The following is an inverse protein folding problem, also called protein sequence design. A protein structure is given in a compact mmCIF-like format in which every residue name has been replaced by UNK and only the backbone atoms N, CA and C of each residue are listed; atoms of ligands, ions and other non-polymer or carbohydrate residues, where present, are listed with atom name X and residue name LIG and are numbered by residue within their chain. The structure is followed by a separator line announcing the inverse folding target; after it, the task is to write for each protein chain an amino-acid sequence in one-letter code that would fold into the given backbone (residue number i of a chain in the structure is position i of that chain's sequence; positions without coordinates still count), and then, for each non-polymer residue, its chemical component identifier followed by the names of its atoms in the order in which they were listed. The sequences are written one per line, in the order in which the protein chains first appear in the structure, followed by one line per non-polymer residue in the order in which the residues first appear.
data_IF_136668388915
#
_entry.id   IF_136668388915
#
_cell.length_a   1.000
_cell.length_b   1.000
_cell.length_c   1.000
_cell.angle_alpha   90.00
_cell.angle_beta   90.00
_cell.angle_gamma   90.00
#
_symmetry.space_group_name_H-M   'P 1'
#
loop_
_entity.id
_entity.type
_entity.pdbx_description
1 polymer ?
#
# COMPACT_ATOMS: atom_id res chain seq x y z
N UNK A 1 89.26 -178.94 -6.59
CA UNK A 1 88.73 -179.27 -5.06
C UNK A 1 87.33 -178.79 -5.41
N UNK A 2 86.30 -179.94 -4.69
CA UNK A 2 86.32 -180.88 -4.22
C UNK A 2 84.91 -181.59 -4.97
N UNK A 3 84.22 -182.19 -5.46
CA UNK A 3 83.81 -184.01 -5.10
C UNK A 3 82.76 -183.77 -4.63
N UNK A 4 81.52 -184.47 -4.48
CA UNK A 4 81.66 -185.92 -5.25
C UNK A 4 80.00 -186.38 -4.66
N UNK A 5 79.27 -186.34 -5.60
CA UNK A 5 78.16 -187.89 -5.44
C UNK A 5 77.27 -187.64 -4.78
N UNK A 6 75.87 -187.37 -5.21
CA UNK A 6 74.95 -188.11 -5.79
C UNK A 6 73.91 -188.21 -6.65
N UNK A 7 74.46 -188.82 -7.08
CA UNK A 7 73.63 -190.19 -8.21
C UNK A 7 72.70 -189.95 -8.87
N UNK A 8 72.78 -190.61 -9.96
CA UNK A 8 72.03 -191.13 -11.07
C UNK A 8 70.39 -191.10 -10.75
N UNK A 9 70.11 -191.30 -9.66
CA UNK A 9 68.47 -191.91 -9.28
C UNK A 9 67.40 -190.64 -9.37
N UNK A 10 68.79 -189.18 -9.09
CA UNK A 10 67.76 -188.13 -8.80
C UNK A 10 67.12 -187.55 -10.99
N UNK A 11 68.54 -188.02 -11.87
CA UNK A 11 68.63 -188.05 -12.94
C UNK A 11 68.05 -188.67 -13.59
N UNK A 12 67.68 -190.03 -13.11
CA UNK A 12 66.57 -191.24 -13.54
C UNK A 12 65.17 -190.89 -12.99
N UNK A 13 65.16 -190.25 -11.90
CA UNK A 13 63.59 -189.55 -11.99
C UNK A 13 63.24 -188.72 -12.25
N UNK A 14 64.09 -187.66 -12.39
CA UNK A 14 63.32 -186.24 -13.70
C UNK A 14 63.77 -187.20 -14.91
N UNK A 15 63.83 -188.01 -15.51
CA UNK A 15 64.26 -188.42 -16.79
C UNK A 15 62.75 -189.17 -16.84
N UNK A 16 62.43 -190.32 -16.15
CA UNK A 16 61.06 -190.85 -16.03
C UNK A 16 60.13 -189.98 -15.69
N UNK A 17 59.94 -188.82 -15.06
CA UNK A 17 58.98 -187.48 -14.71
C UNK A 17 58.73 -186.98 -15.89
N UNK A 18 59.97 -186.92 -17.06
CA UNK A 18 59.90 -186.36 -18.58
C UNK A 18 59.19 -187.17 -19.63
N UNK A 19 59.62 -188.29 -19.45
CA UNK A 19 59.19 -189.18 -20.22
C UNK A 19 57.51 -189.59 -19.75
N UNK A 20 57.07 -189.83 -18.69
CA UNK A 20 55.53 -189.56 -18.38
C UNK A 20 54.94 -188.49 -18.94
N UNK A 21 55.30 -187.21 -18.50
CA UNK A 21 54.95 -186.12 -19.21
C UNK A 21 55.06 -185.97 -20.52
N UNK A 22 55.95 -186.49 -21.49
CA UNK A 22 56.35 -186.74 -22.87
C UNK A 22 55.15 -187.91 -23.92
N UNK A 23 54.56 -188.49 -22.96
CA UNK A 23 53.47 -190.02 -23.04
C UNK A 23 52.65 -189.06 -23.16
N UNK A 24 51.93 -188.72 -22.22
CA UNK A 24 50.54 -187.64 -21.55
C UNK A 24 50.29 -186.40 -22.67
N UNK A 25 51.10 -186.24 -23.32
CA UNK A 25 50.53 -184.94 -24.01
C UNK A 25 50.30 -185.24 -25.67
N UNK A 26 50.28 -186.93 -25.96
CA UNK A 26 49.81 -187.32 -27.16
C UNK A 26 48.19 -187.53 -27.27
N UNK A 27 47.43 -186.68 -26.20
CA UNK A 27 46.00 -187.56 -26.34
C UNK A 27 45.29 -186.14 -25.69
N UNK A 28 45.27 -185.47 -26.39
CA UNK A 28 44.03 -184.21 -26.62
C UNK A 28 45.04 -182.69 -27.38
N UNK A 29 44.86 -182.97 -28.81
CA UNK A 29 45.36 -181.24 -29.27
C UNK A 29 44.41 -180.19 -29.24
N UNK A 30 44.12 -179.52 -28.19
CA UNK A 30 43.49 -178.48 -27.75
C UNK A 30 44.28 -176.96 -28.37
N UNK A 31 43.49 -176.22 -28.28
CA UNK A 31 43.09 -174.83 -28.53
C UNK A 31 44.15 -173.55 -29.13
N UNK A 32 44.19 -172.68 -29.66
CA UNK A 32 44.65 -171.58 -30.67
C UNK A 32 44.90 -170.55 -29.59
N UNK A 33 45.17 -170.93 -28.03
CA UNK A 33 45.40 -169.89 -27.29
C UNK A 33 46.86 -170.05 -26.99
N UNK A 34 47.86 -171.08 -27.24
CA UNK A 34 49.57 -170.85 -27.05
C UNK A 34 50.09 -170.58 -28.31
N UNK A 35 49.53 -170.80 -29.24
CA UNK A 35 49.47 -169.97 -30.76
C UNK A 35 49.99 -168.36 -30.66
N UNK A 36 48.42 -167.66 -29.82
CA UNK A 36 48.13 -166.26 -29.56
C UNK A 36 50.02 -165.61 -28.60
N UNK A 37 50.28 -166.62 -27.49
CA UNK A 37 51.01 -166.16 -26.47
C UNK A 37 52.47 -166.30 -27.16
N UNK A 38 52.70 -166.98 -28.30
CA UNK A 38 54.18 -167.14 -29.05
C UNK A 38 54.47 -166.13 -29.81
N UNK A 39 53.19 -165.61 -30.57
CA UNK A 39 53.29 -164.64 -31.55
C UNK A 39 53.09 -162.93 -30.59
N UNK A 40 52.52 -163.61 -29.23
CA UNK A 40 53.07 -161.98 -28.84
C UNK A 40 54.14 -162.16 -28.05
N UNK A 41 54.98 -162.87 -27.49
CA UNK A 41 56.37 -162.94 -26.86
C UNK A 41 57.25 -162.96 -28.43
N UNK A 42 57.04 -162.69 -29.36
CA UNK A 42 58.18 -162.60 -30.44
C UNK A 42 57.70 -161.24 -30.74
N UNK A 43 56.74 -160.67 -30.88
CA UNK A 43 56.10 -159.30 -30.36
C UNK A 43 56.89 -158.18 -29.68
N UNK A 44 56.77 -159.22 -28.69
CA UNK A 44 57.51 -158.29 -27.29
C UNK A 44 59.14 -158.41 -27.31
N UNK A 45 60.00 -159.47 -28.15
CA UNK A 45 61.43 -159.39 -28.57
C UNK A 45 61.75 -158.53 -29.26
N UNK A 46 60.71 -158.35 -30.59
CA UNK A 46 60.91 -157.65 -31.79
C UNK A 46 60.82 -155.95 -31.02
N UNK A 47 59.68 -155.82 -30.44
CA UNK A 47 59.77 -153.93 -30.17
C UNK A 47 60.78 -154.17 -28.27
N UNK A 48 61.20 -155.27 -28.09
CA UNK A 48 62.52 -154.80 -27.05
C UNK A 48 64.18 -155.01 -27.82
N UNK A 49 64.20 -155.13 -28.80
CA UNK A 49 65.29 -155.04 -29.51
C UNK A 49 65.65 -153.96 -30.71
N UNK A 50 64.51 -153.03 -30.49
CA UNK A 50 64.36 -151.85 -31.18
C UNK A 50 64.86 -150.41 -30.11
N UNK A 51 65.00 -151.03 -28.65
CA UNK A 51 65.43 -150.32 -27.29
C UNK A 51 66.58 -150.72 -27.70
N UNK A 52 67.42 -149.82 -28.88
CA UNK A 52 68.98 -149.30 -28.14
C UNK A 52 69.23 -148.20 -27.23
N UNK A 53 70.36 -148.03 -26.70
CA UNK A 53 70.63 -147.03 -26.28
C UNK A 53 70.63 -145.56 -26.94
N UNK A 54 70.51 -145.22 -28.18
CA UNK A 54 70.44 -144.08 -28.87
C UNK A 54 68.91 -144.21 -29.18
N UNK A 55 68.41 -145.14 -29.42
CA UNK A 55 66.58 -144.88 -29.05
C UNK A 55 65.98 -144.49 -28.33
N UNK A 56 66.47 -145.06 -27.08
CA UNK A 56 66.37 -143.97 -25.84
C UNK A 56 66.98 -142.73 -25.42
N UNK A 57 68.23 -142.70 -25.86
CA UNK A 57 68.89 -141.67 -25.32
C UNK A 57 68.21 -140.51 -26.89
N UNK A 58 67.95 -140.53 -27.74
CA UNK A 58 67.18 -140.34 -28.72
C UNK A 58 65.48 -139.66 -28.33
N UNK A 59 64.66 -140.84 -28.02
CA UNK A 59 63.62 -140.36 -26.93
C UNK A 59 63.44 -139.38 -25.85
N UNK A 60 64.43 -139.42 -24.93
CA UNK A 60 64.25 -138.58 -23.86
C UNK A 60 65.05 -137.09 -24.57
N UNK A 61 66.12 -136.79 -25.31
CA UNK A 61 66.19 -135.78 -26.19
C UNK A 61 65.41 -135.17 -26.82
N UNK A 62 63.88 -136.12 -27.31
CA UNK A 62 63.20 -135.30 -28.25
C UNK A 62 61.89 -135.06 -27.20
N UNK A 63 61.70 -135.54 -26.03
CA UNK A 63 60.90 -135.72 -25.15
C UNK A 63 61.08 -134.13 -23.99
N UNK A 64 63.25 -133.53 -23.96
CA UNK A 64 63.41 -132.87 -23.60
C UNK A 64 63.22 -131.18 -24.62
N UNK A 65 63.12 -131.79 -25.75
CA UNK A 65 63.12 -130.84 -26.68
C UNK A 65 61.48 -130.34 -27.10
N UNK A 66 60.72 -131.27 -26.77
CA UNK A 66 59.14 -131.20 -26.64
C UNK A 66 58.89 -130.40 -25.42
N UNK A 67 59.57 -130.53 -24.12
CA UNK A 67 58.61 -130.09 -23.20
C UNK A 67 59.30 -128.85 -22.90
N UNK A 68 60.79 -128.84 -23.77
CA UNK A 68 61.13 -127.38 -24.09
C UNK A 68 60.26 -126.40 -25.25
N UNK A 69 59.83 -126.96 -25.79
CA UNK A 69 58.77 -126.13 -27.02
C UNK A 69 57.64 -125.73 -26.35
N UNK A 70 57.20 -126.86 -25.26
CA UNK A 70 55.44 -126.23 -24.88
C UNK A 70 55.97 -125.38 -23.68
N UNK A 71 56.95 -125.56 -23.10
CA UNK A 71 57.29 -124.78 -22.19
C UNK A 71 57.69 -123.09 -22.53
N UNK A 72 58.01 -123.02 -23.50
CA UNK A 72 58.59 -122.01 -24.42
C UNK A 72 57.07 -121.55 -24.81
N UNK A 73 56.11 -122.34 -25.48
CA UNK A 73 54.78 -122.02 -26.06
C UNK A 73 54.02 -121.41 -24.68
N UNK A 74 53.91 -122.01 -23.81
CA UNK A 74 53.37 -122.10 -22.61
C UNK A 74 53.57 -120.52 -21.84
N UNK A 75 55.30 -120.33 -21.92
CA UNK A 75 55.79 -119.02 -21.36
C UNK A 75 55.12 -117.43 -22.48
N UNK A 76 55.10 -118.22 -23.55
CA UNK A 76 54.64 -116.74 -24.52
C UNK A 76 53.27 -116.78 -24.29
N UNK A 77 52.48 -117.73 -24.32
CA UNK A 77 51.14 -117.72 -24.23
C UNK A 77 50.92 -116.53 -22.74
N UNK A 78 51.73 -117.11 -21.94
CA UNK A 78 51.41 -116.69 -20.17
C UNK A 78 52.13 -114.79 -20.70
N UNK A 79 52.78 -114.83 -21.18
CA UNK A 79 53.08 -113.29 -21.36
C UNK A 79 52.97 -113.01 -22.50
N UNK A 80 51.88 -113.06 -23.60
CA UNK A 80 50.81 -112.53 -24.46
C UNK A 80 49.51 -112.19 -23.62
N UNK A 81 49.25 -113.14 -22.45
CA UNK A 81 47.81 -113.00 -21.64
C UNK A 81 48.48 -111.89 -20.29
N UNK A 82 49.63 -111.86 -20.03
CA UNK A 82 50.16 -110.97 -19.41
C UNK A 82 50.04 -109.30 -19.73
N UNK A 83 50.59 -109.91 -21.13
CA UNK A 83 50.32 -108.44 -21.72
C UNK A 83 49.05 -107.64 -22.24
N UNK A 84 48.52 -108.71 -22.57
CA UNK A 84 46.89 -108.68 -22.40
C UNK A 84 46.40 -107.92 -21.36
N UNK A 85 46.88 -108.46 -20.16
CA UNK A 85 46.14 -108.04 -18.69
C UNK A 85 46.89 -106.17 -18.18
N UNK A 86 47.72 -106.52 -18.74
CA UNK A 86 48.17 -104.75 -18.76
C UNK A 86 47.66 -103.43 -19.61
N UNK A 87 47.32 -104.15 -20.65
CA UNK A 87 46.96 -103.45 -21.52
C UNK A 87 45.24 -103.17 -20.90
N UNK A 88 44.81 -104.21 -20.41
CA UNK A 88 43.38 -104.03 -20.17
C UNK A 88 43.65 -103.32 -18.51
N UNK A 89 44.65 -103.20 -17.79
CA UNK A 89 44.41 -102.12 -16.79
C UNK A 89 45.10 -101.19 -16.95
N UNK A 90 45.39 -100.55 -17.96
CA UNK A 90 45.89 -98.89 -18.23
C UNK A 90 44.85 -98.80 -19.09
N UNK A 91 43.95 -99.83 -19.60
CA UNK A 91 42.34 -99.36 -20.30
C UNK A 91 41.80 -98.74 -19.46
N UNK A 92 41.31 -100.03 -18.47
CA UNK A 92 40.25 -99.71 -17.29
C UNK A 92 41.25 -98.37 -16.26
N UNK A 93 42.15 -97.37 -16.70
CA UNK A 93 42.97 -96.63 -15.84
C UNK A 93 42.64 -95.51 -16.84
N UNK A 94 42.65 -95.50 -18.02
CA UNK A 94 42.20 -94.52 -18.88
C UNK A 94 40.79 -94.15 -18.88
N UNK A 95 40.01 -95.14 -18.81
CA UNK A 95 38.24 -95.49 -18.81
C UNK A 95 38.08 -94.47 -17.79
N UNK A 96 38.61 -94.89 -16.36
CA UNK A 96 38.19 -94.28 -15.00
C UNK A 96 38.42 -92.83 -15.18
N UNK A 97 39.47 -92.22 -16.05
CA UNK A 97 39.87 -90.53 -15.99
C UNK A 97 38.89 -90.33 -16.90
N UNK A 98 38.45 -90.80 -17.78
CA UNK A 98 37.53 -90.17 -18.87
C UNK A 98 36.43 -90.14 -18.10
N UNK A 99 36.01 -91.25 -17.07
CA UNK A 99 34.83 -91.09 -16.35
C UNK A 99 34.58 -89.97 -15.53
N UNK A 100 36.03 -89.66 -14.57
CA UNK A 100 35.86 -88.62 -13.95
C UNK A 100 35.78 -87.20 -14.43
N UNK A 101 36.71 -87.03 -15.73
CA UNK A 101 36.19 -85.74 -16.57
C UNK A 101 35.06 -85.87 -17.58
N UNK A 102 33.87 -86.81 -17.50
CA UNK A 102 32.52 -86.57 -17.75
C UNK A 102 31.68 -86.28 -16.59
N UNK A 103 32.20 -86.54 -15.56
CA UNK A 103 31.23 -86.06 -14.42
C UNK A 103 31.83 -85.00 -13.81
N UNK A 104 33.05 -84.50 -14.24
CA UNK A 104 33.25 -82.58 -13.99
C UNK A 104 32.39 -81.67 -14.79
N UNK A 105 32.22 -82.45 -16.17
CA UNK A 105 31.58 -81.72 -17.46
C UNK A 105 30.54 -81.80 -17.12
N UNK A 106 30.07 -83.12 -16.47
CA UNK A 106 28.54 -82.88 -16.35
C UNK A 106 27.79 -81.86 -15.12
N UNK A 107 28.48 -82.13 -14.09
CA UNK A 107 28.91 -81.07 -12.70
C UNK A 107 28.41 -79.25 -13.29
N UNK A 108 29.34 -78.83 -14.40
CA UNK A 108 29.84 -77.97 -15.14
C UNK A 108 28.39 -77.49 -15.56
N UNK A 109 28.10 -78.45 -16.35
CA UNK A 109 26.72 -78.48 -17.08
C UNK A 109 25.82 -78.18 -16.35
N UNK A 110 25.40 -78.98 -15.56
CA UNK A 110 24.59 -78.91 -14.49
C UNK A 110 24.52 -77.44 -13.89
N UNK A 111 25.46 -76.99 -14.00
CA UNK A 111 25.62 -75.83 -12.96
C UNK A 111 25.62 -74.71 -13.60
N UNK A 112 26.32 -74.70 -14.69
CA UNK A 112 26.02 -73.81 -16.15
C UNK A 112 24.48 -73.04 -16.38
N UNK A 113 23.56 -74.60 -16.54
CA UNK A 113 22.09 -74.47 -16.76
C UNK A 113 21.29 -73.90 -15.60
N UNK A 114 22.04 -74.14 -14.48
CA UNK A 114 21.17 -73.31 -12.92
C UNK A 114 21.49 -72.16 -13.22
N UNK A 115 22.61 -71.80 -13.31
CA UNK A 115 22.88 -70.47 -13.72
C UNK A 115 22.13 -69.59 -14.77
N UNK A 116 21.63 -70.16 -15.69
CA UNK A 116 21.11 -69.56 -16.81
C UNK A 116 19.53 -69.51 -16.65
N UNK A 117 19.06 -70.64 -15.79
CA UNK A 117 18.05 -70.64 -14.94
C UNK A 117 18.13 -69.10 -14.20
N UNK A 118 18.35 -68.82 -13.02
CA UNK A 118 18.49 -68.04 -12.36
C UNK A 118 18.73 -66.34 -12.88
N UNK A 119 19.41 -66.08 -13.88
CA UNK A 119 19.68 -65.46 -14.60
C UNK A 119 18.38 -65.11 -15.13
N UNK A 120 17.56 -66.03 -16.21
CA UNK A 120 16.24 -65.72 -16.85
C UNK A 120 15.26 -65.77 -15.79
N UNK A 121 15.63 -65.81 -14.84
CA UNK A 121 14.26 -65.39 -13.91
C UNK A 121 14.14 -64.13 -13.49
N UNK A 122 15.57 -64.07 -12.99
CA UNK A 122 16.16 -62.59 -12.60
C UNK A 122 16.08 -61.74 -13.44
N UNK A 123 15.80 -61.36 -14.82
CA UNK A 123 15.64 -60.85 -15.67
C UNK A 123 14.28 -60.79 -16.07
N UNK A 124 13.52 -61.53 -16.05
CA UNK A 124 11.71 -61.32 -16.29
C UNK A 124 11.41 -60.84 -14.93
N UNK A 125 11.72 -61.35 -13.67
CA UNK A 125 11.50 -60.32 -12.33
C UNK A 125 11.94 -58.76 -12.35
N UNK A 126 13.62 -58.50 -13.28
CA UNK A 126 13.64 -57.10 -13.67
C UNK A 126 12.37 -56.41 -14.35
N UNK A 127 12.47 -57.14 -15.57
CA UNK A 127 11.59 -56.90 -16.47
C UNK A 127 10.32 -56.14 -16.19
N UNK A 128 9.77 -57.14 -15.12
CA UNK A 128 8.54 -56.71 -14.57
C UNK A 128 8.29 -55.38 -13.88
N UNK A 129 8.95 -56.04 -12.97
CA UNK A 129 9.37 -54.12 -11.92
C UNK A 129 9.11 -53.26 -12.94
N UNK A 130 10.01 -53.09 -13.95
CA UNK A 130 10.56 -52.26 -14.84
C UNK A 130 9.34 -51.47 -15.23
N UNK A 131 8.45 -52.95 -15.94
CA UNK A 131 7.39 -52.47 -16.63
C UNK A 131 6.34 -51.93 -15.63
N UNK A 132 6.07 -52.32 -14.39
CA UNK A 132 4.95 -51.98 -13.17
C UNK A 132 5.58 -50.25 -12.53
N UNK A 133 6.55 -50.43 -12.58
CA UNK A 133 7.39 -48.56 -12.02
C UNK A 133 6.99 -48.14 -13.72
N UNK A 134 7.43 -48.49 -14.79
CA UNK A 134 6.43 -47.52 -15.75
C UNK A 134 5.45 -47.08 -15.71
N UNK A 135 4.51 -47.90 -15.76
CA UNK A 135 3.05 -47.88 -15.36
C UNK A 135 2.17 -47.11 -14.48
N UNK A 136 3.17 -47.42 -13.30
CA UNK A 136 2.66 -46.30 -11.99
C UNK A 136 2.84 -44.94 -12.17
N UNK A 137 4.17 -44.49 -12.39
CA UNK A 137 5.14 -43.13 -13.42
C UNK A 137 3.94 -42.70 -13.93
N UNK A 138 3.24 -43.47 -15.11
CA UNK A 138 2.64 -43.23 -16.29
C UNK A 138 1.18 -42.73 -15.90
N UNK A 139 0.54 -43.57 -15.01
CA UNK A 139 -0.27 -42.58 -14.23
C UNK A 139 -0.44 -41.45 -13.25
N UNK A 140 0.53 -41.78 -12.70
CA UNK A 140 0.61 -40.38 -11.75
C UNK A 140 0.95 -39.60 -12.66
N UNK A 141 1.44 -39.40 -13.69
CA UNK A 141 1.65 -37.96 -14.84
C UNK A 141 0.59 -37.57 -15.56
N UNK A 142 -0.20 -38.85 -15.37
CA UNK A 142 -1.80 -38.40 -16.18
C UNK A 142 -2.44 -37.77 -15.24
N UNK A 143 -2.77 -38.37 -13.96
CA UNK A 143 -3.00 -37.92 -12.94
C UNK A 143 -2.83 -36.16 -12.44
N UNK A 144 -1.60 -35.88 -12.27
CA UNK A 144 -1.11 -34.91 -12.00
C UNK A 144 -1.11 -33.67 -12.93
N UNK A 145 -1.06 -34.13 -14.27
CA UNK A 145 -1.55 -33.57 -15.69
C UNK A 145 -3.33 -33.24 -15.62
N UNK A 146 -4.12 -33.87 -15.27
CA UNK A 146 -5.47 -33.71 -14.83
C UNK A 146 -5.94 -32.86 -14.14
N UNK A 147 -5.07 -32.60 -12.51
CA UNK A 147 -5.09 -31.74 -11.77
C UNK A 147 -4.48 -30.39 -11.77
N UNK A 148 -3.51 -30.21 -12.63
CA UNK A 148 -3.01 -29.19 -13.05
C UNK A 148 -4.13 -28.33 -13.91
N UNK A 149 -4.54 -29.46 -14.93
CA UNK A 149 -5.45 -28.46 -15.84
C UNK A 149 -6.86 -28.20 -15.71
N UNK A 150 -7.25 -28.65 -14.35
CA UNK A 150 -8.55 -28.28 -13.66
C UNK A 150 -8.22 -27.72 -12.69
N UNK A 151 -6.68 -26.96 -12.07
CA UNK A 151 -6.34 -25.51 -11.11
C UNK A 151 -6.06 -25.00 -12.41
N UNK A 152 -5.53 -24.99 -13.32
CA UNK A 152 -5.65 -23.81 -14.15
C UNK A 152 -6.43 -23.36 -14.62
N UNK A 153 -7.80 -24.38 -15.20
CA UNK A 153 -8.96 -23.61 -15.60
C UNK A 153 -9.74 -22.72 -14.25
N UNK A 154 -9.45 -23.13 -13.12
CA UNK A 154 -10.35 -22.76 -12.22
C UNK A 154 -9.73 -21.40 -11.77
N UNK A 155 -8.16 -21.65 -12.17
CA UNK A 155 -7.82 -19.86 -12.00
C UNK A 155 -7.67 -19.22 -12.88
N UNK A 156 -7.57 -19.42 -13.90
CA UNK A 156 -8.56 -18.12 -15.25
C UNK A 156 -9.61 -18.07 -14.71
N UNK A 157 -10.65 -18.86 -14.40
CA UNK A 157 -12.30 -18.48 -14.45
C UNK A 157 -11.90 -17.65 -13.59
N UNK A 158 -11.27 -17.75 -11.95
CA UNK A 158 -11.49 -17.02 -11.20
C UNK A 158 -10.55 -15.39 -11.27
N UNK A 159 -9.79 -15.63 -12.25
CA UNK A 159 -8.86 -14.39 -12.77
C UNK A 159 -10.11 -13.97 -13.67
N UNK A 160 -11.04 -14.47 -14.38
CA UNK A 160 -11.76 -13.98 -15.21
C UNK A 160 -12.79 -12.94 -14.18
N UNK A 161 -13.40 -13.88 -13.25
CA UNK A 161 -14.50 -13.31 -12.35
C UNK A 161 -14.00 -11.66 -11.75
N UNK A 162 -12.51 -11.94 -11.45
CA UNK A 162 -12.27 -10.58 -10.34
C UNK A 162 -11.32 -9.53 -11.19
N UNK A 163 -11.28 -9.97 -12.41
CA UNK A 163 -11.31 -8.10 -13.55
C UNK A 163 -12.92 -7.77 -13.72
N UNK A 164 -13.62 -8.61 -14.17
CA UNK A 164 -15.31 -8.21 -14.82
C UNK A 164 -15.43 -7.64 -12.96
N UNK A 165 -15.40 -7.68 -11.63
CA UNK A 165 -15.65 -7.41 -10.73
C UNK A 165 -14.77 -6.12 -10.92
N UNK A 166 -13.48 -5.85 -10.77
CA UNK A 166 -13.06 -4.80 -10.60
C UNK A 166 -13.20 -3.92 -11.52
N UNK A 167 -13.33 -4.11 -13.09
CA UNK A 167 -13.90 -3.29 -13.98
C UNK A 167 -15.51 -3.18 -13.77
N UNK A 168 -16.54 -3.93 -12.96
CA UNK A 168 -17.64 -3.14 -12.86
C UNK A 168 -17.16 -1.93 -11.75
N UNK A 169 -16.49 -2.11 -10.69
CA UNK A 169 -16.39 -1.55 -9.82
C UNK A 169 -15.54 0.02 -10.43
N UNK A 170 -14.91 -0.45 -10.87
CA UNK A 170 -14.17 1.29 -11.99
C UNK A 170 -15.45 2.01 -12.42
N UNK A 171 -16.32 1.37 -13.07
CA UNK A 171 -17.47 1.91 -14.09
C UNK A 171 -18.18 2.39 -13.28
N UNK A 172 -18.36 1.86 -11.85
CA UNK A 172 -19.22 2.80 -10.89
C UNK A 172 -18.78 3.26 -10.24
N UNK A 173 -17.61 3.29 -10.05
CA UNK A 173 -16.37 4.63 -9.25
C UNK A 173 -16.67 5.54 -10.10
N UNK A 174 -16.43 5.13 -11.63
CA UNK A 174 -16.38 6.50 -12.52
C UNK A 174 -17.42 7.60 -12.67
N UNK A 175 -18.70 6.89 -12.76
CA UNK A 175 -20.49 7.45 -12.66
C UNK A 175 -20.76 8.10 -11.80
N UNK A 176 -20.41 7.22 -10.18
CA UNK A 176 -20.14 8.54 -9.29
C UNK A 176 -19.66 9.28 -9.00
N UNK A 177 -18.60 9.87 -9.28
CA UNK A 177 -17.75 10.73 -9.14
C UNK A 177 -18.30 11.80 -10.38
N UNK A 178 -18.50 11.39 -11.52
CA UNK A 178 -18.93 12.18 -12.49
C UNK A 178 -20.02 12.73 -11.86
N UNK A 179 -21.38 12.25 -11.50
CA UNK A 179 -22.51 12.49 -10.70
C UNK A 179 -22.40 13.82 -9.79
N UNK A 180 -21.66 13.17 -8.84
CA UNK A 180 -21.18 13.89 -7.70
C UNK A 180 -20.26 15.33 -8.05
N UNK A 181 -20.01 15.35 -9.33
CA UNK A 181 -19.01 16.67 -9.72
C UNK A 181 -20.25 17.27 -10.70
N UNK A 182 -21.11 17.00 -11.44
CA UNK A 182 -22.30 17.27 -11.76
C UNK A 182 -23.26 18.14 -11.05
N UNK A 183 -23.71 16.90 -9.92
CA UNK A 183 -24.25 17.83 -8.99
C UNK A 183 -23.46 18.79 -8.20
N UNK A 184 -22.45 18.86 -7.95
CA UNK A 184 -21.93 19.62 -7.09
C UNK A 184 -21.72 21.04 -7.97
N UNK A 185 -21.16 21.28 -9.33
CA UNK A 185 -21.71 22.19 -10.44
C UNK A 185 -23.21 22.56 -10.46
N UNK A 186 -23.89 22.05 -10.59
CA UNK A 186 -25.69 22.68 -10.35
C UNK A 186 -25.81 23.37 -9.25
N UNK A 187 -25.01 22.91 -7.77
CA UNK A 187 -25.19 23.86 -6.92
C UNK A 187 -24.72 24.71 -6.84
N UNK A 188 -23.55 24.50 -6.93
CA UNK A 188 -22.63 26.12 -7.49
C UNK A 188 -23.04 27.22 -8.61
N UNK A 189 -23.76 26.31 -9.67
CA UNK A 189 -24.77 27.43 -9.86
C UNK A 189 -25.66 27.91 -9.54
N UNK A 190 -26.68 27.27 -9.12
CA UNK A 190 -27.77 27.68 -8.24
C UNK A 190 -27.35 28.64 -7.10
N UNK A 191 -26.40 28.24 -6.40
CA UNK A 191 -26.14 29.46 -6.13
C UNK A 191 -25.76 30.80 -5.83
N UNK A 192 -24.51 30.33 -7.10
CA UNK A 192 -24.59 31.94 -7.59
C UNK A 192 -25.65 32.46 -8.71
N UNK A 193 -26.33 31.99 -9.24
CA UNK A 193 -27.44 32.39 -9.57
C UNK A 193 -28.20 33.35 -8.35
N UNK A 194 -28.76 32.65 -7.11
CA UNK A 194 -29.50 33.31 -6.62
C UNK A 194 -28.71 34.82 -6.04
N UNK A 195 -26.75 34.42 -5.51
CA UNK A 195 -26.37 35.44 -5.15
C UNK A 195 -26.58 36.63 -6.09
N UNK A 196 -26.40 36.12 -7.47
CA UNK A 196 -26.46 37.44 -8.00
C UNK A 196 -28.06 38.30 -8.28
N UNK A 197 -29.05 37.13 -8.63
CA UNK A 197 -30.08 37.70 -7.68
C UNK A 197 -30.69 38.45 -6.90
N UNK A 198 -30.14 38.18 -5.35
CA UNK A 198 -30.22 39.14 -4.47
C UNK A 198 -29.32 40.33 -4.28
N UNK A 199 -28.26 40.47 -5.28
CA UNK A 199 -27.19 41.29 -5.84
C UNK A 199 -27.89 42.90 -6.70
N UNK A 200 -28.73 42.12 -7.55
CA UNK A 200 -29.30 42.37 -8.34
C UNK A 200 -30.41 43.47 -7.40
N UNK A 201 -31.04 42.76 -6.49
CA UNK A 201 -32.46 43.27 -5.76
C UNK A 201 -32.10 44.68 -5.24
N UNK A 202 -30.58 43.97 -3.99
CA UNK A 202 -30.36 44.92 -3.38
C UNK A 202 -29.83 46.19 -3.69
N UNK A 203 -29.02 46.42 -5.29
CA UNK A 203 -28.60 47.43 -6.47
C UNK A 203 -29.64 48.21 -6.38
N UNK A 204 -31.23 47.51 -6.84
CA UNK A 204 -31.93 48.20 -7.05
C UNK A 204 -32.97 48.80 -6.41
N UNK A 205 -33.36 48.61 -5.16
CA UNK A 205 -33.43 48.72 -4.05
C UNK A 205 -32.78 50.14 -3.47
N UNK A 206 -31.31 50.09 -3.12
CA UNK A 206 -30.95 50.93 -2.93
C UNK A 206 -30.71 52.37 -3.82
N UNK A 207 -30.68 52.08 -5.09
CA UNK A 207 -31.10 53.32 -6.46
C UNK A 207 -31.89 53.42 -6.30
N UNK A 208 -32.96 52.87 -6.10
CA UNK A 208 -34.72 53.44 -5.74
C UNK A 208 -34.73 54.62 -4.63
N UNK A 209 -34.23 54.20 -3.32
CA UNK A 209 -33.96 55.00 -1.99
C UNK A 209 -33.05 56.28 -2.57
N UNK A 210 -31.79 56.07 -3.07
CA UNK A 210 -31.42 57.34 -4.01
C UNK A 210 -32.29 58.18 -4.30
N UNK A 211 -32.55 57.63 -5.48
CA UNK A 211 -33.35 58.12 -6.43
C UNK A 211 -34.48 58.93 -5.85
N UNK A 212 -35.55 58.29 -4.61
CA UNK A 212 -36.62 59.16 -3.64
C UNK A 212 -35.50 60.59 -3.19
N UNK A 213 -34.28 60.34 -2.22
CA UNK A 213 -33.77 60.91 -1.82
C UNK A 213 -33.30 62.35 -2.52
N UNK A 214 -32.44 61.98 -3.79
CA UNK A 214 -31.97 63.24 -5.02
C UNK A 214 -33.55 63.74 -5.24
N UNK A 215 -34.88 63.17 -5.76
CA UNK A 215 -35.71 63.81 -6.18
C UNK A 215 -36.62 64.83 -5.16
N UNK A 216 -36.45 64.35 -3.64
CA UNK A 216 -36.96 65.44 -2.46
C UNK A 216 -35.45 66.45 -2.64
N UNK A 217 -34.59 66.04 -2.76
CA UNK A 217 -32.98 67.22 -2.50
C UNK A 217 -33.32 68.28 -3.59
N UNK A 218 -33.70 68.48 -4.49
CA UNK A 218 -34.17 68.83 -5.88
C UNK A 218 -35.55 69.35 -6.07
N UNK A 219 -36.55 69.05 -5.18
CA UNK A 219 -37.91 69.79 -5.16
C UNK A 219 -37.36 70.76 -3.85
N UNK A 220 -36.65 70.46 -2.90
CA UNK A 220 -36.40 71.11 -1.52
C UNK A 220 -35.58 72.47 -2.38
N UNK A 221 -34.81 72.35 -3.29
CA UNK A 221 -33.87 72.97 -3.77
C UNK A 221 -34.74 74.18 -4.62
N UNK A 222 -35.12 73.96 -5.62
CA UNK A 222 -36.36 74.20 -6.35
C UNK A 222 -37.47 74.66 -5.49
N UNK A 223 -38.16 74.52 -4.74
CA UNK A 223 -39.09 75.29 -3.62
C UNK A 223 -38.17 76.47 -2.93
N UNK A 224 -36.98 76.05 -2.64
CA UNK A 224 -36.52 77.46 -1.99
C UNK A 224 -35.65 78.63 -3.17
N UNK A 225 -35.54 78.28 -4.24
CA UNK A 225 -35.09 79.33 -4.89
C UNK A 225 -35.10 80.30 -5.06
N UNK A 226 -36.40 80.60 -5.49
CA UNK A 226 -37.18 81.99 -5.14
C UNK A 226 -36.37 82.73 -3.96
N UNK A 227 -36.97 82.34 -2.72
CA UNK A 227 -36.64 82.64 -1.14
C UNK A 227 -34.99 82.67 -1.52
N UNK A 228 -34.30 82.07 -1.51
CA UNK A 228 -32.54 82.23 -1.83
C UNK A 228 -32.45 83.36 -2.17
N UNK A 229 -33.02 83.72 -3.44
CA UNK A 229 -32.59 84.91 -4.50
C UNK A 229 -33.62 85.90 -3.49
N UNK A 230 -34.24 86.20 -3.05
CA UNK A 230 -35.18 86.90 -2.47
C UNK A 230 -33.88 87.43 -1.56
N UNK A 231 -33.50 86.54 -0.51
CA UNK A 231 -32.74 86.77 0.52
C UNK A 231 -31.65 87.18 0.39
N UNK A 232 -30.68 86.43 -0.82
CA UNK A 232 -29.41 87.09 -1.54
C UNK A 232 -29.41 88.69 -1.95
N UNK A 233 -30.76 89.15 -2.61
CA UNK A 233 -31.01 90.07 -2.85
C UNK A 233 -31.14 91.97 -1.69
N UNK A 234 -31.72 90.98 -0.14
CA UNK A 234 -31.38 91.89 0.64
C UNK A 234 -30.62 91.99 1.54
N UNK A 235 -30.04 90.77 1.48
CA UNK A 235 -28.10 91.11 2.16
C UNK A 235 -27.72 91.60 1.24
N UNK A 236 -27.67 91.80 -0.40
CA UNK A 236 -26.73 92.88 -0.64
C UNK A 236 -27.45 94.35 -0.70
N UNK A 237 -28.76 94.33 -0.64
CA UNK A 237 -29.33 95.93 -0.64
C UNK A 237 -29.28 96.28 0.96
N UNK A 238 -29.25 95.58 1.96
CA UNK A 238 -29.26 95.90 3.18
C UNK A 238 -28.51 97.13 3.73
N UNK A 239 -27.13 97.09 3.90
CA UNK A 239 -26.40 97.83 3.66
C UNK A 239 -26.34 99.70 3.46
N UNK A 240 -27.10 99.50 2.09
CA UNK A 240 -27.72 100.84 1.64
C UNK A 240 -29.03 101.01 2.33
N UNK A 241 -29.83 100.42 2.25
CA UNK A 241 -30.77 100.60 3.41
C UNK A 241 -31.13 101.02 4.63
N UNK A 242 -29.60 100.29 5.76
CA UNK A 242 -29.46 100.80 7.09
C UNK A 242 -28.96 101.98 6.83
N UNK A 243 -28.02 102.46 5.99
CA UNK A 243 -27.14 104.07 5.95
C UNK A 243 -28.50 104.61 5.53
N UNK A 244 -29.45 104.33 5.06
CA UNK A 244 -30.55 105.35 4.68
C UNK A 244 -31.35 105.73 5.63
N UNK A 245 -32.02 104.22 6.49
CA UNK A 245 -32.56 104.65 7.48
C UNK A 245 -31.74 105.89 8.74
N UNK A 246 -30.75 105.04 9.08
CA UNK A 246 -29.85 106.03 10.10
C UNK A 246 -29.52 107.48 9.49
N UNK A 247 -29.88 107.82 7.96
CA UNK A 247 -30.12 109.01 7.42
C UNK A 247 -31.10 109.71 8.17
N UNK A 248 -32.39 109.14 7.59
CA UNK A 248 -33.38 109.22 7.83
C UNK A 248 -33.80 110.16 9.82
N UNK A 249 -33.50 108.53 10.66
CA UNK A 249 -33.72 108.74 11.73
C UNK A 249 -32.63 109.85 12.28
N UNK A 250 -31.33 110.37 12.03
CA UNK A 250 -30.72 111.15 12.08
C UNK A 250 -31.41 112.83 11.95
N UNK A 251 -31.68 112.92 10.78
CA UNK A 251 -32.26 114.40 10.22
C UNK A 251 -33.80 114.51 11.13
N UNK A 252 -34.73 113.15 11.10
CA UNK A 252 -35.63 113.73 12.39
C UNK A 252 -35.52 114.10 13.10
N UNK A 253 -34.59 112.91 13.83
CA UNK A 253 -33.48 113.55 15.50
C UNK A 253 -33.43 114.85 15.55
N UNK A 254 -32.70 115.52 14.47
CA UNK A 254 -31.85 116.97 14.08
C UNK A 254 -33.49 117.77 14.27
N UNK A 255 -34.42 117.45 13.48
CA UNK A 255 -35.49 118.39 13.02
C UNK A 255 -36.61 118.31 14.42
N UNK A 256 -36.20 117.77 15.26
CA UNK A 256 -37.19 117.53 16.47
C UNK A 256 -36.11 118.10 17.50
N UNK A 257 -34.73 117.92 17.67
CA UNK A 257 -34.53 119.06 18.35
C UNK A 257 -34.25 120.27 18.00
N UNK A 258 -34.21 120.94 17.05
CA UNK A 258 -34.57 121.88 16.27
C UNK A 258 -35.60 122.68 16.50
N UNK A 259 -36.74 121.63 16.32
CA UNK A 259 -38.19 122.26 16.80
C UNK A 259 -37.89 122.81 18.37
N UNK A 260 -38.04 121.61 19.30
CA UNK A 260 -37.94 121.93 20.50
C UNK A 260 -37.14 123.07 21.05
N UNK A 261 -35.69 123.33 20.52
CA UNK A 261 -35.02 124.40 20.83
C UNK A 261 -35.39 125.43 20.63
N UNK A 262 -35.94 125.93 19.10
CA UNK A 262 -37.07 127.03 18.50
C UNK A 262 -38.07 127.32 19.60
N UNK A 263 -38.65 126.59 19.75
CA UNK A 263 -40.39 126.48 20.90
C UNK A 263 -39.73 126.81 22.32
N UNK A 264 -38.95 126.08 22.54
CA UNK A 264 -37.68 126.56 24.15
C UNK A 264 -37.71 128.11 24.12
N UNK A 265 -37.03 128.55 23.13
CA UNK A 265 -36.41 129.81 22.73
C UNK A 265 -37.23 130.96 22.64
N UNK A 266 -38.59 130.24 22.00
CA UNK A 266 -39.40 131.38 21.82
C UNK A 266 -40.32 131.06 23.06
N UNK A 267 -40.37 130.85 24.03
CA UNK A 267 -40.91 130.57 25.16
C UNK A 267 -39.92 131.36 26.04
N UNK A 268 -38.59 131.47 26.21
CA UNK A 268 -37.99 132.19 26.73
C UNK A 268 -37.92 133.73 26.48
N UNK A 269 -38.01 133.99 25.01
CA UNK A 269 -38.33 135.22 24.48
C UNK A 269 -39.24 136.08 25.16
N UNK A 270 -40.56 135.32 25.01
CA UNK A 270 -41.78 135.40 25.58
C UNK A 270 -41.51 135.90 26.90
N UNK A 271 -41.19 134.66 27.84
CA UNK A 271 -41.29 135.11 29.01
C UNK A 271 -40.39 136.54 29.19
N UNK A 272 -39.40 136.47 28.89
CA UNK A 272 -38.23 137.99 28.80
C UNK A 272 -39.10 139.77 28.36
N UNK A 273 -39.65 139.11 27.55
CA UNK A 273 -41.04 139.89 26.86
C UNK A 273 -41.90 140.59 27.94
N UNK A 274 -42.66 139.53 28.54
CA UNK A 274 -43.40 139.28 29.51
C UNK A 274 -42.76 140.04 31.07
N UNK A 275 -41.99 139.55 31.86
CA UNK A 275 -40.91 139.92 32.80
C UNK A 275 -40.63 141.73 31.96
N UNK A 276 -40.34 141.77 31.13
CA UNK A 276 -39.51 143.46 30.70
C UNK A 276 -40.93 143.83 30.85
N UNK A 277 -42.30 143.92 30.18
CA UNK A 277 -43.72 144.71 30.21
C UNK A 277 -43.57 145.03 31.72
N UNK A 278 -43.61 143.93 32.66
CA UNK A 278 -44.18 143.59 33.81
C UNK A 278 -43.35 144.52 34.55
N UNK A 279 -41.84 145.04 34.32
CA UNK A 279 -41.22 146.09 35.09
C UNK A 279 -41.43 147.32 34.17
N UNK A 280 -42.01 147.83 33.19
CA UNK A 280 -42.67 148.69 32.64
C UNK A 280 -43.36 149.40 33.53
N UNK A 281 -44.38 148.47 33.27
CA UNK A 281 -45.36 148.70 34.50
C UNK A 281 -45.08 149.23 35.70
N UNK A 282 -44.34 148.24 36.59
CA UNK A 282 -43.83 148.85 37.83
C UNK A 282 -43.23 150.35 37.37
N UNK A 283 -42.40 150.40 36.22
CA UNK A 283 -42.02 152.39 36.00
C UNK A 283 -42.94 153.13 35.72
N UNK A 284 -43.51 152.89 35.29
CA UNK A 284 -44.75 153.43 35.10
C UNK A 284 -45.52 154.43 36.47
N UNK A 285 -46.07 152.82 37.03
CA UNK A 285 -46.63 152.96 38.31
C UNK A 285 -45.82 153.85 39.57
N UNK A 286 -44.44 153.54 39.38
CA UNK A 286 -43.65 154.67 40.03
C UNK A 286 -43.80 156.30 40.01
N UNK A 287 -43.58 156.31 38.47
CA UNK A 287 -43.37 157.47 38.08
C UNK A 287 -44.71 157.94 38.21
N UNK A 288 -45.60 157.99 38.22
CA UNK A 288 -47.27 157.98 38.18
C UNK A 288 -47.37 158.74 40.02
N UNK A 289 -46.79 157.28 40.66
CA UNK A 289 -46.38 157.79 42.28
C UNK A 289 -46.17 158.92 42.66
N UNK A 290 -44.50 159.53 41.89
CA UNK A 290 -43.58 160.32 41.87
C UNK A 290 -44.11 161.28 41.54
N UNK A 291 -44.81 161.32 40.50
CA UNK A 291 -45.57 162.89 39.81
C UNK A 291 -46.81 163.04 40.83
N UNK A 292 -47.47 162.27 41.53
CA UNK A 292 -48.16 162.39 42.77
C UNK A 292 -47.76 163.31 43.78
N UNK A 293 -46.79 162.18 43.69
CA UNK A 293 -45.97 163.05 44.88
C UNK A 293 -45.10 164.70 45.00
N UNK A 294 -45.52 165.00 43.87
CA UNK A 294 -44.37 166.16 43.24
C UNK A 294 -45.90 166.99 43.63
N UNK A 295 -46.98 166.46 42.90
CA UNK A 295 -48.18 167.57 43.09
C UNK A 295 -48.20 168.03 44.36
N UNK A 296 -48.32 167.11 45.46
CA UNK A 296 -49.04 167.07 47.01
C UNK A 296 -47.69 168.17 47.31
N UNK A 297 -46.31 167.85 47.02
CA UNK A 297 -45.31 168.89 47.69
C UNK A 297 -45.77 170.11 47.64
N UNK A 298 -45.87 170.54 45.96
CA UNK A 298 -46.05 171.66 45.40
C UNK A 298 -47.53 172.37 46.05
N UNK A 299 -48.56 171.40 46.31
CA UNK A 299 -50.28 172.15 46.97
C UNK A 299 -49.66 172.51 48.26
N UNK A 300 -49.05 171.62 49.17
CA UNK A 300 -48.34 171.93 50.31
C UNK A 300 -47.52 172.92 50.35
N UNK A 301 -46.64 173.52 49.73
CA UNK A 301 -45.78 174.65 48.88
C UNK A 301 -46.43 175.88 49.16
N UNK A 302 -47.93 175.66 48.19
CA UNK A 302 -48.43 176.95 48.45
C UNK A 302 -49.25 177.16 49.21
N UNK A 303 -49.48 175.90 49.79
CA UNK A 303 -50.36 176.17 51.15
C UNK A 303 -49.57 176.47 51.94
N UNK A 304 -48.08 176.78 52.11
CA UNK A 304 -47.62 176.77 53.73
C UNK A 304 -46.76 178.77 52.88
N UNK A 305 -46.74 178.93 51.49
CA UNK A 305 -47.27 180.74 51.41
C UNK A 305 -47.89 181.12 51.50
N UNK A 306 -49.38 180.66 51.27
CA UNK A 306 -50.73 181.00 51.95
C UNK A 306 -50.83 181.16 53.13
N UNK A 307 -50.15 180.03 53.91
CA UNK A 307 -50.51 180.49 55.63
C UNK A 307 -49.25 181.41 55.77
N UNK A 308 -47.78 181.92 55.54
CA UNK A 308 -46.92 182.62 55.22
C UNK A 308 -48.16 184.24 55.34
N UNK A 309 -48.79 184.64 54.23
CA UNK A 309 -49.54 185.34 53.85
C UNK A 309 -50.40 185.46 54.84
N UNK A 310 -51.22 184.92 54.87
CA UNK A 310 -52.19 185.03 56.17
C UNK A 310 -51.46 185.51 57.28
N UNK A 311 -50.00 184.85 57.91
CA UNK A 311 -49.61 185.69 59.13
C UNK A 311 -48.95 186.45 58.96
N UNK A 312 -48.91 187.16 57.62
CA UNK A 312 -48.46 188.55 57.63
C UNK A 312 -49.59 189.64 57.66
N UNK A 313 -50.94 189.04 56.95
CA UNK A 313 -51.85 189.69 56.62
C UNK A 313 -52.68 189.85 57.90
N UNK A 314 -52.44 188.78 59.03
CA UNK A 314 -53.00 189.19 60.43
C UNK A 314 -52.40 190.30 60.96
N UNK A 315 -50.59 190.23 61.20
CA UNK A 315 -49.86 191.21 61.91
C UNK A 315 -50.68 192.47 61.24
N UNK A 316 -50.75 192.63 60.34
CA UNK A 316 -50.97 193.86 59.47
C UNK A 316 -52.39 194.50 60.08
N UNK A 317 -53.33 193.34 60.09
CA UNK A 317 -54.78 194.15 60.68
C UNK A 317 -54.61 194.28 62.51
N UNK A 318 -54.20 193.73 63.16
CA UNK A 318 -53.20 194.05 64.75
C UNK A 318 -52.91 195.91 64.86
N UNK A 319 -52.04 196.16 63.63
CA UNK A 319 -51.55 197.44 63.78
C UNK A 319 -52.57 198.67 63.39
N UNK A 320 -53.50 198.70 62.75
CA UNK A 320 -54.33 200.01 61.76
C UNK A 320 -55.48 199.80 63.46
N UNK A 321 -56.34 199.08 64.29
CA UNK A 321 -57.03 199.28 64.96
C UNK A 321 -56.34 200.28 66.53
N UNK A 322 -55.23 200.82 66.30
CA UNK A 322 -54.29 201.06 67.72
C UNK A 322 -53.81 202.52 67.20
N UNK A 323 -54.42 202.94 66.14
CA UNK A 323 -53.82 204.46 65.52
C UNK A 323 -54.58 205.44 65.29
N UNK A 324 -56.35 205.44 65.51
CA UNK A 324 -57.01 206.91 65.32
C UNK A 324 -58.10 206.50 66.69
N UNK A 325 -57.83 206.34 67.67
CA UNK A 325 -59.12 207.00 68.71
C UNK A 325 -57.97 207.83 69.54
N UNK A 326 -56.69 208.43 69.72
CA UNK A 326 -56.29 209.19 70.52
C UNK A 326 -55.71 210.47 69.54
N UNK A 327 -56.29 211.33 68.87
CA UNK A 327 -55.90 212.85 69.35
C UNK A 327 -57.44 213.54 68.99
N UNK A 328 -58.03 213.66 70.56
CA UNK A 328 -58.35 214.80 70.92
C UNK A 328 -57.06 216.32 70.55
N UNK A 329 -57.59 217.33 70.38
CA UNK A 329 -57.47 218.62 71.02
C UNK A 329 -55.96 218.60 70.32
N UNK A 330 -55.74 219.72 69.41
CA UNK A 330 -55.03 221.10 69.27
C UNK A 330 -55.42 221.40 67.79
N UNK A 331 -56.54 222.92 67.85
CA UNK A 331 -56.45 224.03 67.37
C UNK A 331 -56.58 224.04 65.88
N UNK A 332 -57.86 224.70 65.26
CA UNK A 332 -57.83 225.41 63.79
C UNK A 332 -58.06 224.74 62.89
#
# INVERSE_FOLDING_TARGET
MVATEDSKQQIFKAFQQILTDKKNIDSKIATKEEEAEKEKNKQVLEVASTYTIDSIVKGLADLQLEFGTIVNQLSEKLSTEASKLDELKLAIQVETEHLQELQQIRVVADAQHLLVQEHQENQRSLEQNASQQRESIEKDSLEKRKLWAKEQGEFESATQEENELLTKERQLREADSQYELERQRKIEADEYEEYKRSQERELQEANQEKEKQWSQREKILADNQALIKEYQQKVKAFPTDLEQEVKKAREEAIKDVHQEAKVKAELLAKEWESTKQSYEFKIESLEADIEKQTQQITDLSAQLQEALKQSQALALRAFENSAKVNAQEKAN
#
